data_IF_649551989895
#
_entry.id   IF_649551989895
#
_cell.length_a   1.000
_cell.length_b   1.000
_cell.length_c   1.000
_cell.angle_alpha   90.00
_cell.angle_beta   90.00
_cell.angle_gamma   90.00
#
_symmetry.space_group_name_H-M   'P 1'
#
loop_
_entity.id
_entity.type
_entity.pdbx_description
1 polymer ?
#
# COMPACT_ATOMS: atom_id res chain seq x y z
N UNK A 1 28.05 -5.69 -16.08
CA UNK A 1 26.81 -6.84 -16.24
C UNK A 1 25.86 -5.22 -16.02
N UNK A 2 24.30 -5.39 -16.10
CA UNK A 2 23.86 -4.58 -16.55
C UNK A 2 22.67 -5.02 -15.20
N UNK A 3 22.19 -4.48 -14.34
CA UNK A 3 21.48 -4.44 -12.84
C UNK A 3 20.14 -4.01 -13.24
N UNK A 4 18.93 -4.96 -12.20
CA UNK A 4 17.82 -3.80 -12.26
C UNK A 4 17.94 -2.71 -10.99
N UNK A 5 17.75 -1.89 -10.88
CA UNK A 5 17.88 -1.08 -9.59
C UNK A 5 16.56 -1.10 -8.83
N UNK A 6 15.91 -0.80 -9.10
CA UNK A 6 14.19 -0.90 -8.26
C UNK A 6 12.93 -1.35 -9.05
N UNK A 7 11.69 -1.76 -8.40
CA UNK A 7 10.44 -1.27 -8.83
C UNK A 7 10.32 0.05 -9.22
N UNK A 8 9.93 0.04 -10.67
CA UNK A 8 9.86 1.73 -11.10
C UNK A 8 8.24 2.32 -10.67
N UNK A 9 6.95 1.35 -10.68
CA UNK A 9 6.14 1.74 -11.17
C UNK A 9 5.29 0.58 -10.86
N UNK A 10 4.06 0.11 -10.69
CA UNK A 10 3.14 -0.40 -10.52
C UNK A 10 1.79 -0.35 -11.45
N UNK A 11 0.87 -0.99 -12.20
CA UNK A 11 -0.28 -0.89 -12.88
C UNK A 11 -1.41 -1.71 -12.64
N UNK A 12 -2.30 -1.31 -12.08
CA UNK A 12 -3.28 -2.06 -11.43
C UNK A 12 -4.93 -1.98 -12.33
N UNK A 13 -5.49 -2.94 -12.72
CA UNK A 13 -6.60 -2.94 -13.55
C UNK A 13 -7.37 -2.12 -12.30
N UNK A 14 -8.74 -1.35 -12.78
CA UNK A 14 -9.88 -0.70 -12.08
C UNK A 14 -11.51 -1.04 -12.77
N UNK A 15 -11.96 -0.57 -11.89
CA UNK A 15 -13.57 -0.95 -12.51
C UNK A 15 -14.12 0.78 -13.10
N UNK A 16 -13.66 1.54 -12.11
CA UNK A 16 -13.83 3.05 -11.92
C UNK A 16 -13.16 3.77 -12.00
N UNK A 17 -12.07 4.16 -13.05
CA UNK A 17 -10.48 5.37 -12.68
C UNK A 17 -11.17 6.32 -11.92
N UNK A 18 -12.40 6.76 -11.50
CA UNK A 18 -12.80 8.20 -10.65
C UNK A 18 -13.03 7.63 -9.37
N UNK A 19 -13.82 6.02 -9.04
CA UNK A 19 -13.12 5.80 -7.81
C UNK A 19 -12.03 5.51 -7.17
N UNK A 20 -11.22 5.30 -8.13
CA UNK A 20 -9.80 4.77 -7.82
C UNK A 20 -8.91 6.26 -7.69
N UNK A 21 -9.14 7.80 -8.29
CA UNK A 21 -8.69 8.54 -8.38
C UNK A 21 -9.12 9.31 -6.89
N UNK A 22 -10.21 9.32 -6.90
CA UNK A 22 -10.89 9.55 -5.18
C UNK A 22 -10.03 8.87 -4.31
N UNK A 23 -9.96 7.64 -3.94
CA UNK A 23 -9.40 6.48 -3.57
C UNK A 23 -7.49 6.89 -3.09
N UNK A 24 -7.04 6.60 -4.03
CA UNK A 24 -5.56 7.21 -4.02
C UNK A 24 -4.99 8.50 -3.32
N UNK A 25 -5.99 9.37 -3.91
CA UNK A 25 -5.79 11.21 -3.16
C UNK A 25 -6.05 11.13 -2.14
N UNK A 26 -7.71 11.27 -1.37
CA UNK A 26 -7.94 11.22 -0.50
C UNK A 26 -7.29 10.38 0.76
N UNK A 27 -7.84 8.46 0.53
CA UNK A 27 -6.89 8.38 1.59
C UNK A 27 -5.71 8.05 1.90
N UNK A 28 -4.64 8.28 0.40
CA UNK A 28 -3.41 8.10 0.32
C UNK A 28 -2.48 9.46 0.38
N UNK A 29 -3.23 10.47 0.18
CA UNK A 29 -2.74 11.40 0.00
C UNK A 29 -1.63 11.58 -1.51
N UNK A 30 -1.84 10.56 -2.64
CA UNK A 30 -1.04 10.78 -4.04
C UNK A 30 -1.56 12.00 -4.86
N UNK A 31 -0.56 12.03 -5.23
CA UNK A 31 -0.61 13.54 -6.38
C UNK A 31 -1.39 12.72 -7.28
N UNK A 32 -2.39 13.51 -7.93
CA UNK A 32 -3.47 13.05 -9.10
C UNK A 32 -2.33 13.88 -10.41
N UNK A 33 -0.82 12.53 -10.70
CA UNK A 33 -0.28 13.61 -12.43
C UNK A 33 -0.97 13.99 -13.01
N UNK A 34 -1.81 12.64 -13.50
CA UNK A 34 -2.39 13.20 -15.05
C UNK A 34 -3.96 11.79 -14.97
N UNK A 35 -5.11 12.58 -15.55
CA UNK A 35 -5.59 11.50 -15.73
C UNK A 35 -6.26 11.38 -17.53
N UNK A 36 -5.99 10.22 -17.94
CA UNK A 36 -5.95 10.15 -19.62
C UNK A 36 -7.48 9.64 -19.57
N UNK A 37 -8.39 10.37 -20.88
CA UNK A 37 -9.76 10.23 -20.75
C UNK A 37 -9.65 8.85 -22.19
N UNK A 38 -9.03 8.89 -22.93
CA UNK A 38 -8.81 8.30 -23.73
C UNK A 38 -8.71 6.83 -23.75
N UNK A 39 -7.40 6.19 -22.55
CA UNK A 39 -7.13 5.28 -22.38
C UNK A 39 -7.40 5.01 -20.65
N UNK A 40 -8.46 5.55 -20.54
CA UNK A 40 -9.47 5.25 -18.81
C UNK A 40 -8.67 5.27 -18.12
N UNK A 41 -7.12 5.96 -17.76
CA UNK A 41 -5.82 5.62 -17.28
C UNK A 41 -5.73 7.06 -16.15
N UNK A 42 -5.33 6.77 -15.25
CA UNK A 42 -4.82 7.26 -13.80
C UNK A 42 -3.39 6.92 -13.60
N UNK A 43 -3.09 8.33 -12.97
CA UNK A 43 -1.22 8.35 -12.56
C UNK A 43 -1.30 8.91 -11.78
N UNK A 44 -0.16 8.35 -10.73
CA UNK A 44 -0.47 8.43 -9.00
C UNK A 44 1.65 8.78 -8.70
N UNK A 45 1.14 9.99 -8.04
CA UNK A 45 2.89 10.11 -7.66
C UNK A 45 2.75 10.58 -5.94
N UNK A 46 4.21 9.69 -5.16
CA UNK A 46 4.42 10.16 -4.02
C UNK A 46 5.32 11.44 -3.96
N UNK A 47 5.28 12.46 -5.10
CA UNK A 47 6.08 13.66 -5.33
C UNK A 47 7.18 13.52 -6.31
N UNK A 48 8.32 11.83 -6.00
CA UNK A 48 9.11 12.08 -5.98
C UNK A 48 9.51 11.89 -7.86
N UNK A 49 9.10 10.55 -8.02
CA UNK A 49 8.83 10.16 -9.32
C UNK A 49 7.85 10.67 -10.82
N UNK A 50 7.76 10.49 -11.83
CA UNK A 50 6.70 11.17 -12.69
C UNK A 50 5.31 9.98 -12.45
N UNK A 51 5.12 9.26 -12.11
CA UNK A 51 4.04 8.25 -10.90
C UNK A 51 5.19 7.17 -10.39
N UNK A 52 4.36 6.09 -9.26
CA UNK A 52 4.45 5.37 -8.17
C UNK A 52 3.11 4.36 -8.71
N UNK A 53 2.17 4.70 -8.76
CA UNK A 53 1.10 3.95 -9.22
C UNK A 53 0.35 4.43 -10.45
N UNK A 54 -0.11 3.32 -11.18
CA UNK A 54 -1.40 3.44 -12.29
C UNK A 54 -2.54 2.82 -11.94
N UNK A 55 -3.54 3.38 -12.48
CA UNK A 55 -4.70 2.33 -12.26
C UNK A 55 -5.03 2.81 -14.02
N UNK A 56 -5.48 1.68 -14.57
CA UNK A 56 -6.42 1.48 -15.70
C UNK A 56 -7.97 0.74 -15.81
N UNK A 57 -8.77 1.28 -16.58
CA UNK A 57 -9.90 0.34 -16.48
C UNK A 57 -9.93 -0.68 -17.61
N UNK A 58 -10.25 -1.26 -17.08
CA UNK A 58 -10.75 -2.78 -17.88
C UNK A 58 -11.69 -3.43 -18.11
N UNK A 59 -12.00 -3.90 -19.04
CA UNK A 59 -13.27 -4.24 -19.39
C UNK A 59 -13.89 -5.24 -17.88
N UNK A 60 -15.57 -5.19 -18.32
CA UNK A 60 -15.79 -6.25 -17.08
C UNK A 60 -15.91 -7.56 -17.31
N UNK A 61 -15.50 -8.10 -18.24
CA UNK A 61 -15.33 -9.81 -18.45
C UNK A 61 -13.98 -10.25 -17.87
N UNK A 62 -12.71 -9.30 -17.79
CA UNK A 62 -11.81 -9.39 -17.05
C UNK A 62 -11.74 -9.45 -15.37
N UNK A 63 -10.77 -9.85 -14.86
CA UNK A 63 -10.54 -9.61 -13.60
C UNK A 63 -10.08 -8.65 -12.91
N UNK A 64 -10.36 -7.76 -11.86
CA UNK A 64 -9.78 -7.03 -11.10
C UNK A 64 -9.44 -7.36 -9.65
N UNK A 65 -8.67 -6.37 -8.96
CA UNK A 65 -8.12 -6.99 -7.45
C UNK A 65 -6.87 -7.95 -7.86
N UNK A 66 -6.05 -8.65 -6.61
CA UNK A 66 -5.36 -9.50 -6.69
C UNK A 66 -4.98 -10.82 -7.31
N UNK A 67 -5.50 -10.91 -8.62
CA UNK A 67 -4.85 -12.72 -8.87
C UNK A 67 -3.77 -12.54 -9.38
N UNK A 68 -3.10 -13.23 -8.38
CA UNK A 68 -1.45 -13.27 -8.33
C UNK A 68 -0.80 -12.45 -7.61
N UNK A 69 -1.00 -11.12 -7.66
CA UNK A 69 -0.29 -10.48 -6.19
C UNK A 69 -0.91 -10.81 -5.31
N UNK A 70 -0.23 -11.13 -4.41
CA UNK A 70 -0.39 -10.81 -2.99
C UNK A 70 -0.54 -9.22 -2.44
N UNK A 71 -0.28 -8.40 -2.64
CA UNK A 71 -0.18 -6.89 -2.01
C UNK A 71 0.82 -5.73 -2.93
N UNK A 72 0.35 -4.71 -2.95
CA UNK A 72 1.09 -3.39 -2.90
C UNK A 72 1.73 -3.04 -1.71
N UNK A 73 2.66 -3.08 -0.95
CA UNK A 73 3.31 -2.36 0.13
C UNK A 73 3.89 -0.88 -0.11
N UNK A 74 3.60 -0.33 0.64
CA UNK A 74 3.87 1.55 0.43
C UNK A 74 4.14 1.63 2.13
N UNK A 75 5.27 2.25 1.64
CA UNK A 75 6.33 2.77 3.11
C UNK A 75 5.70 3.93 3.34
N UNK A 76 5.27 4.35 4.85
CA UNK A 76 4.80 5.72 5.11
C UNK A 76 5.94 6.43 5.81
N UNK A 77 5.98 7.74 5.49
CA UNK A 77 7.10 8.83 6.61
C UNK A 77 6.73 8.34 7.69
N UNK A 78 7.44 8.57 8.73
CA UNK A 78 7.66 8.54 10.45
C UNK A 78 7.60 7.28 11.14
N UNK A 79 6.58 6.87 12.25
CA UNK A 79 6.62 5.85 12.42
C UNK A 79 4.83 5.25 13.04
N UNK A 80 4.84 4.52 14.15
CA UNK A 80 3.45 3.90 14.34
C UNK A 80 2.38 5.01 14.73
N UNK A 81 3.40 6.56 15.25
CA UNK A 81 1.84 7.14 15.27
C UNK A 81 1.02 7.45 13.98
N UNK A 82 2.18 7.87 12.83
CA UNK A 82 1.59 8.23 11.63
C UNK A 82 0.80 6.99 11.63
N UNK A 83 1.44 5.72 11.52
CA UNK A 83 -0.04 4.43 10.62
C UNK A 83 -0.56 4.56 11.55
N UNK A 84 -0.85 5.20 12.64
CA UNK A 84 -2.22 4.84 13.56
C UNK A 84 -3.20 6.28 12.90
N UNK A 85 -2.64 7.32 12.74
CA UNK A 85 -3.44 8.75 11.94
C UNK A 85 -3.89 7.91 10.52
N UNK A 86 -3.27 7.44 10.01
CA UNK A 86 -3.82 6.81 8.50
C UNK A 86 -4.69 5.61 8.55
N UNK A 87 -4.34 4.32 9.78
CA UNK A 87 -5.24 3.01 9.81
C UNK A 87 -6.80 4.24 10.54
N UNK A 88 -6.79 5.22 11.24
CA UNK A 88 -8.47 5.86 11.70
C UNK A 88 -8.28 6.89 10.64
N UNK A 89 -7.75 7.50 9.66
CA UNK A 89 -8.55 7.95 8.12
C UNK A 89 -8.68 6.87 6.75
N UNK A 90 -8.60 5.75 7.28
CA UNK A 90 -9.00 4.51 6.67
C UNK A 90 -10.48 3.87 7.06
N UNK A 91 -10.38 3.94 8.00
CA UNK A 91 -11.36 3.40 8.52
C UNK A 91 -12.35 4.97 8.64
N UNK A 92 -12.45 6.20 8.90
CA UNK A 92 -13.30 7.03 8.87
C UNK A 92 -13.83 7.01 7.64
N UNK A 93 -13.18 7.19 6.34
CA UNK A 93 -13.39 6.92 5.21
C UNK A 93 -14.01 5.57 4.63
N UNK A 94 -14.50 4.65 5.00
CA UNK A 94 -15.35 3.12 5.50
C UNK A 94 -14.34 2.53 4.76
N UNK A 95 -12.89 2.59 4.49
CA UNK A 95 -12.12 1.82 3.95
C UNK A 95 -12.26 0.15 4.54
N UNK A 96 -12.45 -0.71 3.58
CA UNK A 96 -12.11 -2.01 4.47
C UNK A 96 -10.75 -2.55 4.43
N UNK A 97 -10.64 -2.59 6.02
CA UNK A 97 -9.13 -2.91 6.84
C UNK A 97 -9.19 -4.67 6.41
N UNK A 98 -8.31 -5.11 6.29
CA UNK A 98 -8.07 -6.63 6.18
C UNK A 98 -7.59 -7.01 7.62
N UNK A 99 -6.69 -6.95 7.76
CA UNK A 99 -5.81 -6.82 9.30
C UNK A 99 -4.39 -6.21 9.56
N UNK A 100 -3.97 -5.95 11.07
CA UNK A 100 -2.94 -5.27 11.39
C UNK A 100 -1.89 -6.41 11.72
N UNK A 101 -0.96 -5.80 11.47
CA UNK A 101 0.23 -6.88 11.93
C UNK A 101 1.55 -6.51 12.75
N UNK A 102 2.21 -6.66 13.48
CA UNK A 102 3.93 -6.48 13.84
C UNK A 102 4.45 -7.59 13.10
N UNK A 103 5.37 -7.25 12.02
CA UNK A 103 6.30 -8.20 10.93
C UNK A 103 7.72 -8.44 12.00
N UNK A 104 8.11 -7.49 13.26
CA UNK A 104 9.12 -7.31 14.00
C UNK A 104 10.19 -6.14 13.32
N UNK A 105 10.16 -6.21 12.06
CA UNK A 105 11.02 -5.50 11.37
C UNK A 105 9.82 -4.20 10.94
N UNK A 106 8.99 -4.32 10.63
CA UNK A 106 8.57 -3.35 9.71
C UNK A 106 6.37 -3.61 11.42
N UNK A 107 5.72 -2.18 11.30
CA UNK A 107 4.36 -2.52 11.71
C UNK A 107 3.38 -2.07 10.13
N UNK A 108 2.13 -2.92 10.30
CA UNK A 108 1.12 -2.91 9.07
C UNK A 108 0.39 -2.63 9.05
N UNK A 109 -0.44 -2.29 8.00
CA UNK A 109 -1.97 -2.18 7.94
C UNK A 109 -2.37 -3.09 6.65
N UNK A 110 -2.89 -3.56 6.26
CA UNK A 110 -3.62 -4.60 5.30
C UNK A 110 -4.69 -3.95 5.04
N UNK A 111 -5.38 -3.65 3.64
CA UNK A 111 -6.37 -2.90 3.16
C UNK A 111 -6.70 -3.00 1.89
N UNK A 112 -8.22 -2.76 1.44
CA UNK A 112 -8.42 -3.48 -0.11
C UNK A 112 -8.90 -1.69 -0.95
N UNK A 113 -8.76 -1.58 -1.86
CA UNK A 113 -8.59 -0.21 -2.75
C UNK A 113 -10.16 -0.39 -3.76
N UNK A 114 -10.79 0.21 -3.85
CA UNK A 114 -12.36 -0.09 -4.43
C UNK A 114 -12.15 -1.24 -5.74
N UNK A 115 -11.17 -1.60 -6.08
CA UNK A 115 -11.90 -2.61 -6.94
C UNK A 115 -11.26 -3.97 -6.26
N UNK A 116 -10.66 -3.81 -5.10
CA UNK A 116 -10.46 -5.51 -3.97
C UNK A 116 -8.92 -5.57 -4.27
N UNK A 117 -7.98 -4.99 -4.63
CA UNK A 117 -6.75 -4.82 -5.13
C UNK A 117 -5.96 -4.29 -3.71
N UNK A 118 -5.29 -5.33 -3.02
CA UNK A 118 -5.19 -5.39 -1.74
C UNK A 118 -3.80 -4.47 -1.52
N UNK A 119 -3.73 -3.44 -0.46
CA UNK A 119 -2.53 -2.99 -0.04
C UNK A 119 -2.10 -2.65 0.93
N UNK A 120 -0.62 -2.53 1.54
CA UNK A 120 -0.04 -2.41 2.76
C UNK A 120 0.16 -1.04 3.10
N UNK A 121 0.24 -0.31 4.12
CA UNK A 121 0.84 0.62 4.36
C UNK A 121 1.56 -0.31 5.72
N UNK A 122 3.28 0.50 6.02
CA UNK A 122 3.95 0.41 6.99
C UNK A 122 4.99 1.38 7.40
N UNK A 123 5.19 1.09 8.18
CA UNK A 123 6.10 2.10 9.03
C UNK A 123 7.40 1.02 9.06
N UNK A 124 8.80 1.56 9.35
CA UNK A 124 9.61 0.82 9.59
C UNK A 124 9.85 0.54 11.17
N UNK A 125 10.51 -0.99 11.79
CA UNK A 125 10.33 -0.38 13.25
C UNK A 125 12.06 -0.64 13.77
N UNK A 126 12.56 -1.23 12.65
CA UNK A 126 14.52 -0.71 12.81
C UNK A 126 14.88 -0.74 11.92
N UNK A 127 16.20 -0.01 12.10
CA UNK A 127 16.89 0.28 10.96
C UNK A 127 17.32 -0.53 9.74
N UNK A 128 17.42 -0.02 8.43
CA UNK A 128 17.16 -1.00 7.32
C UNK A 128 18.54 -2.42 7.31
N UNK A 129 19.84 -1.38 7.70
CA UNK A 129 21.03 -2.79 7.49
C UNK A 129 20.66 -3.77 8.87
N UNK A 130 20.09 -3.69 9.90
CA UNK A 130 19.80 -4.53 11.17
C UNK A 130 18.37 -5.45 10.67
N UNK A 131 17.35 -4.88 9.72
CA UNK A 131 16.74 -5.71 9.42
C UNK A 131 16.60 -6.76 8.39
N UNK A 132 17.30 -6.38 7.43
CA UNK A 132 17.99 -6.75 6.69
C UNK A 132 19.11 -8.06 6.75
N UNK A 133 20.22 -7.85 7.70
CA UNK A 133 20.79 -8.81 8.02
C UNK A 133 19.76 -9.79 9.14
N UNK A 134 18.93 -9.72 10.20
CA UNK A 134 17.73 -10.51 11.03
C UNK A 134 17.00 -11.21 9.43
N UNK A 135 16.89 -10.99 8.48
CA UNK A 135 15.67 -11.59 7.18
C UNK A 135 17.11 -12.70 6.95
N UNK A 136 18.28 -12.36 7.05
CA UNK A 136 19.48 -13.35 6.45
C UNK A 136 19.92 -14.24 7.09
N UNK A 137 19.58 -14.06 8.56
CA UNK A 137 20.22 -14.77 9.61
C UNK A 137 19.44 -15.52 10.61
N UNK A 138 17.65 -15.37 10.34
CA UNK A 138 16.76 -16.09 11.46
C UNK A 138 15.78 -16.99 10.47
N UNK A 139 15.62 -18.10 11.02
CA UNK A 139 15.72 -18.91 10.34
C UNK A 139 13.90 -19.43 11.34
N UNK A 140 13.99 -18.62 12.24
CA UNK A 140 12.42 -18.59 12.76
C UNK A 140 11.40 -17.34 12.62
N UNK A 141 11.09 -17.63 11.71
CA UNK A 141 9.46 -16.68 11.59
C UNK A 141 8.34 -16.17 12.06
N UNK A 142 8.27 -16.72 12.99
CA UNK A 142 7.24 -16.89 14.33
C UNK A 142 6.53 -15.87 14.48
N UNK A 143 7.81 -14.61 14.29
CA UNK A 143 8.15 -12.85 14.97
C UNK A 143 7.30 -11.95 13.92
N UNK A 144 7.15 -12.66 12.62
CA UNK A 144 7.42 -12.31 11.99
C UNK A 144 5.67 -11.49 11.49
N UNK A 145 4.69 -12.20 12.48
CA UNK A 145 3.07 -12.39 12.49
C UNK A 145 2.55 -12.15 13.26
N UNK A 146 2.68 -11.37 14.47
CA UNK A 146 2.64 -10.43 15.75
C UNK A 146 1.30 -9.99 15.53
N UNK A 147 -0.02 -9.73 16.07
CA UNK A 147 -1.06 -9.01 15.97
C UNK A 147 -0.56 -7.61 16.84
N UNK A 148 -0.85 -6.92 16.03
CA UNK A 148 -0.55 -5.07 16.21
C UNK A 148 -2.13 -4.79 16.60
N UNK A 149 -2.13 -4.42 17.63
CA UNK A 149 -3.76 -3.40 18.39
C UNK A 149 -2.93 -1.90 17.75
N UNK A 150 -3.60 -0.91 16.80
CA UNK A 150 -3.81 0.50 16.40
C UNK A 150 -5.19 1.05 16.75
N UNK A 151 -6.34 0.67 17.76
CA UNK A 151 -6.99 1.47 18.04
C UNK A 151 -6.90 2.27 19.09
N UNK A 152 -7.34 3.29 19.47
CA UNK A 152 -7.47 4.57 19.91
C UNK A 152 -7.07 3.57 21.36
N UNK A 153 -6.34 3.95 22.71
CA UNK A 153 -6.24 3.37 23.87
C UNK A 153 -7.53 4.64 24.47
N UNK A 154 -8.57 3.81 25.13
CA UNK A 154 -9.39 4.29 26.01
C UNK A 154 -8.95 5.15 26.94
N UNK A 155 -9.24 6.00 27.26
CA UNK A 155 -8.38 6.35 28.30
C UNK A 155 -9.74 6.61 29.86
#
# INVERSE_FOLDING_TARGET
MAKINKVGHVVLGCRDPQASIKFYTENLGMELVQFNQELQMAFFSFGEQHHDIAVIKVPDDQPVGSAGLSHTALQIEGGETELRELYQRLKDHGVTVDFTADHFLTKSVYFFDPDGNRLEIFCESMEMAAAKNYLQTTHDLSKLMAPLNLEPTTA
#
